data_IF_782941273408
#
_entry.id   IF_782941273408
#
_cell.length_a   1.000
_cell.length_b   1.000
_cell.length_c   1.000
_cell.angle_alpha   90.00
_cell.angle_beta   90.00
_cell.angle_gamma   90.00
#
_symmetry.space_group_name_H-M   'P 1'
#
loop_
_entity.id
_entity.type
_entity.pdbx_description
1 polymer ?
#
# COMPACT_ATOMS: atom_id res chain seq x y z
N UNK A 1 13.09 30.09 18.48
CA UNK A 1 13.29 29.09 17.23
C UNK A 1 14.87 28.80 17.62
N UNK A 2 14.31 26.87 17.99
CA UNK A 2 15.79 26.26 18.41
C UNK A 2 16.23 25.73 17.25
N UNK A 3 17.46 26.17 17.17
CA UNK A 3 18.87 25.93 16.39
C UNK A 3 18.61 24.53 16.43
N UNK A 4 18.95 23.57 15.64
CA UNK A 4 18.87 21.73 15.86
C UNK A 4 20.37 21.49 16.41
N UNK A 5 20.52 20.26 16.79
CA UNK A 5 22.09 20.12 17.33
C UNK A 5 23.04 19.96 16.01
N UNK A 6 24.06 20.49 16.41
CA UNK A 6 24.98 20.51 15.01
C UNK A 6 25.93 19.26 15.08
N UNK A 7 25.74 18.09 16.05
CA UNK A 7 26.19 16.99 15.66
C UNK A 7 26.26 16.19 14.76
N UNK A 8 27.61 15.40 14.29
CA UNK A 8 28.20 14.71 13.48
C UNK A 8 28.50 13.29 13.99
N UNK A 9 28.09 12.56 12.70
CA UNK A 9 28.18 11.35 12.63
C UNK A 9 29.09 10.55 11.45
N UNK A 10 30.23 10.10 11.64
CA UNK A 10 30.75 9.97 10.63
C UNK A 10 31.24 7.93 10.92
N UNK A 11 30.34 7.79 9.37
CA UNK A 11 30.35 6.33 8.74
C UNK A 11 31.13 5.98 8.04
N UNK A 12 31.13 4.45 7.70
CA UNK A 12 31.99 3.83 6.49
C UNK A 12 31.05 4.13 5.26
N UNK A 13 31.94 4.34 4.44
CA UNK A 13 30.94 4.31 2.71
C UNK A 13 29.86 3.68 2.44
N UNK A 14 29.77 2.65 3.47
CA UNK A 14 28.69 2.23 2.84
C UNK A 14 27.41 1.98 4.15
N UNK A 15 27.43 2.97 4.78
CA UNK A 15 27.17 3.51 6.35
C UNK A 15 26.02 2.47 7.09
N UNK A 16 27.67 1.18 7.01
CA UNK A 16 26.95 -0.06 7.56
C UNK A 16 27.13 -0.01 9.09
N UNK A 17 28.68 1.05 9.26
CA UNK A 17 29.58 1.29 10.64
C UNK A 17 29.23 2.51 11.10
N UNK A 18 29.15 3.09 12.06
CA UNK A 18 29.52 4.38 12.91
C UNK A 18 31.28 4.27 13.46
N UNK A 19 31.90 4.96 12.66
CA UNK A 19 33.32 4.92 12.87
C UNK A 19 33.57 5.74 13.52
N UNK A 20 32.98 7.00 13.99
CA UNK A 20 33.35 8.49 14.88
C UNK A 20 31.90 8.80 15.39
N UNK A 21 31.69 9.10 16.50
CA UNK A 21 30.78 10.81 16.80
C UNK A 21 31.27 11.71 17.39
N UNK A 22 30.94 12.64 16.80
CA UNK A 22 30.97 14.02 17.14
C UNK A 22 30.39 14.22 18.49
N UNK A 23 31.07 15.20 19.38
CA UNK A 23 29.98 15.59 20.72
C UNK A 23 28.63 16.55 20.23
N UNK A 24 27.87 16.39 21.25
CA UNK A 24 26.26 17.13 20.54
C UNK A 24 26.69 18.45 21.80
N UNK A 25 26.43 19.58 20.95
CA UNK A 25 25.97 20.64 21.79
C UNK A 25 25.58 20.50 23.56
N UNK A 26 25.83 20.91 24.50
CA UNK A 26 25.62 21.03 25.79
C UNK A 26 24.03 21.17 26.04
N UNK A 27 23.14 20.41 26.61
CA UNK A 27 22.07 20.54 26.87
C UNK A 27 20.99 19.77 25.40
N UNK A 28 21.63 19.02 24.53
CA UNK A 28 20.95 18.40 23.66
C UNK A 28 20.46 16.75 24.52
N UNK A 29 19.53 16.90 24.51
CA UNK A 29 18.97 15.67 25.25
C UNK A 29 18.06 14.45 23.99
N UNK A 30 18.20 13.24 23.89
CA UNK A 30 17.73 12.54 22.88
C UNK A 30 16.25 12.19 23.53
N UNK A 31 14.95 12.71 22.52
CA UNK A 31 13.89 12.79 23.08
C UNK A 31 13.62 11.57 22.69
N UNK A 32 13.42 10.48 23.34
CA UNK A 32 13.45 9.29 23.18
C UNK A 32 11.48 8.46 23.24
N UNK A 33 11.02 9.83 23.21
CA UNK A 33 9.39 9.58 22.89
C UNK A 33 9.25 9.62 21.12
N UNK A 34 9.95 10.68 20.47
CA UNK A 34 10.03 11.22 18.97
C UNK A 34 10.73 9.96 18.47
N UNK A 35 11.77 9.21 19.16
CA UNK A 35 13.03 8.26 18.60
C UNK A 35 11.82 6.90 18.55
N UNK A 36 10.99 6.84 19.60
CA UNK A 36 9.97 5.70 19.63
C UNK A 36 9.09 5.74 18.71
N UNK A 37 8.25 6.90 18.44
CA UNK A 37 7.43 7.36 17.27
C UNK A 37 7.94 6.97 16.25
N UNK A 38 9.13 7.57 15.23
CA UNK A 38 9.59 7.26 14.55
C UNK A 38 10.20 5.99 14.36
N UNK A 39 10.53 5.34 14.98
CA UNK A 39 10.97 3.86 15.17
C UNK A 39 9.19 3.30 14.96
N UNK A 40 8.06 3.27 15.34
CA UNK A 40 6.72 2.92 15.17
C UNK A 40 6.41 3.35 13.86
N UNK A 41 6.68 4.44 13.24
CA UNK A 41 6.00 4.76 11.81
C UNK A 41 6.95 4.12 10.49
N UNK A 42 8.31 3.85 11.17
CA UNK A 42 9.42 3.13 10.09
C UNK A 42 8.40 1.22 9.92
N UNK A 43 8.33 0.89 10.95
CA UNK A 43 7.37 0.05 11.16
C UNK A 43 6.22 -0.34 10.34
N UNK A 44 5.43 0.29 10.51
CA UNK A 44 4.00 0.66 9.53
C UNK A 44 4.50 0.55 8.51
N UNK A 45 5.66 1.09 7.65
CA UNK A 45 6.05 1.66 6.89
C UNK A 45 6.36 0.03 5.85
N UNK A 46 7.34 -0.64 6.76
CA UNK A 46 7.88 -1.80 6.46
C UNK A 46 7.07 -3.11 6.00
N UNK A 47 5.87 -2.77 7.43
CA UNK A 47 4.46 -4.05 7.13
C UNK A 47 3.64 -3.62 5.81
N UNK A 48 3.60 -2.36 5.23
CA UNK A 48 2.64 -1.69 4.57
C UNK A 48 3.39 -1.98 3.41
N UNK A 49 4.34 -1.99 2.74
CA UNK A 49 5.50 -2.76 1.94
C UNK A 49 5.23 -3.94 1.31
N UNK A 50 5.06 -5.00 2.37
CA UNK A 50 4.93 -6.32 2.21
C UNK A 50 3.90 -7.17 2.23
N UNK A 51 2.94 -6.75 3.54
CA UNK A 51 1.82 -7.58 3.89
C UNK A 51 1.11 -6.92 2.78
N UNK A 52 0.08 -7.97 2.63
CA UNK A 52 -1.22 -7.88 1.70
C UNK A 52 -2.37 -7.75 2.08
N UNK A 53 -2.70 -7.58 3.48
CA UNK A 53 -3.63 -7.28 4.44
C UNK A 53 -4.02 -5.98 4.50
N UNK A 54 -5.19 -5.47 4.52
CA UNK A 54 -5.89 -4.26 4.77
C UNK A 54 -4.55 -3.53 5.54
N UNK A 55 -4.69 -2.18 5.07
CA UNK A 55 -3.75 -1.14 5.86
C UNK A 55 -4.18 -0.67 6.65
N UNK A 56 -5.42 -0.54 7.45
CA UNK A 56 -5.64 -0.32 8.65
C UNK A 56 -5.86 -1.65 9.42
N UNK A 57 -5.92 -2.98 9.62
CA UNK A 57 -5.75 -4.35 9.55
C UNK A 57 -4.52 -4.00 10.42
N UNK A 58 -3.36 -3.82 9.93
CA UNK A 58 -1.81 -3.80 9.82
C UNK A 58 -1.29 -2.50 11.40
N UNK A 59 -2.24 -1.54 10.71
CA UNK A 59 -2.16 -0.09 11.96
C UNK A 59 -2.91 -0.74 13.17
N UNK A 60 -4.17 -1.55 13.56
CA UNK A 60 -4.58 -1.70 14.52
C UNK A 60 -4.34 -2.70 15.56
N UNK A 61 -3.11 -3.73 14.36
CA UNK A 61 -2.79 -4.71 15.06
C UNK A 61 -0.95 -3.97 16.04
N UNK A 62 -0.64 -3.42 15.46
CA UNK A 62 0.68 -3.05 15.66
C UNK A 62 0.37 -1.67 16.94
N UNK A 63 -0.72 -1.00 16.84
CA UNK A 63 -1.67 -0.01 17.78
C UNK A 63 -1.68 -0.60 19.07
N UNK A 64 -2.54 -2.23 18.77
CA UNK A 64 -3.50 -3.11 19.99
C UNK A 64 -1.77 -3.04 20.60
N UNK A 65 -1.08 -3.83 19.99
CA UNK A 65 0.51 -4.04 20.59
C UNK A 65 0.72 -3.01 21.49
N UNK A 66 1.42 -1.79 20.77
CA UNK A 66 1.75 -0.53 21.38
C UNK A 66 1.16 -0.21 22.63
N UNK A 67 -0.33 -0.52 22.94
CA UNK A 67 -0.98 0.02 23.85
C UNK A 67 -0.82 -0.88 24.88
N UNK A 68 -0.48 -1.89 25.10
CA UNK A 68 0.27 -2.62 26.25
C UNK A 68 1.50 -2.11 27.28
N UNK A 69 1.98 -1.04 26.92
CA UNK A 69 2.89 0.00 27.71
C UNK A 69 2.79 0.91 27.75
N UNK A 70 2.33 1.74 29.12
CA UNK A 70 2.03 2.49 29.67
C UNK A 70 2.58 3.65 29.43
N UNK A 71 4.18 3.68 29.18
CA UNK A 71 5.19 4.43 28.81
C UNK A 71 4.95 4.93 27.56
N UNK A 72 5.04 3.78 26.70
CA UNK A 72 4.97 4.29 24.95
C UNK A 72 4.01 4.27 24.35
N UNK A 73 2.96 4.41 24.89
CA UNK A 73 1.70 3.84 24.29
C UNK A 73 0.88 5.38 23.51
N UNK A 74 1.17 6.54 24.46
CA UNK A 74 0.68 8.15 24.04
C UNK A 74 1.65 8.15 22.95
N UNK A 75 2.77 8.07 22.60
CA UNK A 75 3.69 8.10 21.91
C UNK A 75 3.56 7.59 20.44
N UNK A 76 2.84 6.21 19.99
CA UNK A 76 2.35 5.79 18.82
C UNK A 76 1.95 6.57 17.79
N UNK A 77 2.02 6.44 16.75
CA UNK A 77 1.72 7.43 15.81
C UNK A 77 -0.27 7.16 15.58
N UNK A 78 -0.76 8.23 15.51
CA UNK A 78 -2.47 8.46 14.94
C UNK A 78 -2.51 7.79 13.93
N UNK A 79 -3.53 7.47 13.61
CA UNK A 79 -4.11 6.81 12.15
C UNK A 79 -3.55 7.84 10.82
N UNK A 80 -3.96 9.41 11.49
CA UNK A 80 -3.66 10.42 10.79
C UNK A 80 -2.30 10.64 10.05
N UNK A 81 -1.28 10.28 10.89
CA UNK A 81 0.03 10.68 11.26
C UNK A 81 0.60 9.33 10.43
N UNK A 82 -0.14 8.37 10.40
CA UNK A 82 0.49 7.15 9.76
C UNK A 82 -0.01 6.44 8.52
N UNK A 83 -1.16 6.99 7.98
CA UNK A 83 -2.27 6.50 6.96
C UNK A 83 -1.61 6.64 5.47
N UNK A 84 -1.05 8.13 5.52
CA UNK A 84 -0.41 8.63 3.84
C UNK A 84 1.01 7.74 4.09
N UNK A 85 1.08 7.73 4.65
CA UNK A 85 2.87 7.04 4.56
C UNK A 85 2.74 5.30 4.28
N UNK A 86 1.85 4.46 5.07
CA UNK A 86 1.73 3.55 4.90
C UNK A 86 1.04 2.99 3.29
N UNK A 87 0.19 4.05 3.44
CA UNK A 87 -0.40 3.75 1.85
C UNK A 87 0.87 4.41 0.91
N UNK A 88 1.21 5.09 0.94
CA UNK A 88 2.60 5.51 0.11
C UNK A 88 3.41 4.46 0.17
N UNK A 89 4.08 3.81 0.93
CA UNK A 89 4.98 2.85 1.19
C UNK A 89 4.40 1.62 0.30
N UNK A 90 2.90 1.09 0.53
CA UNK A 90 2.33 0.24 -0.09
C UNK A 90 2.55 0.22 -1.89
N UNK A 91 1.96 1.80 -1.67
CA UNK A 91 1.97 2.27 -3.68
C UNK A 91 2.96 1.87 -4.36
N UNK A 92 4.42 1.51 -3.66
CA UNK A 92 5.67 1.39 -4.31
C UNK A 92 6.08 0.03 -4.98
N UNK A 93 4.81 -1.26 -4.37
CA UNK A 93 4.69 -2.27 -4.63
C UNK A 93 4.38 -2.44 -6.54
N UNK A 94 3.56 -1.42 -6.72
CA UNK A 94 2.55 -1.50 -8.16
C UNK A 94 3.61 -0.52 -9.21
N UNK A 95 4.04 -0.83 -10.07
CA UNK A 95 4.40 -0.62 -10.79
C UNK A 95 4.01 0.74 -11.34
N UNK A 96 4.55 2.34 -11.82
CA UNK A 96 3.64 2.75 -12.15
C UNK A 96 2.95 2.57 -13.38
N UNK A 97 1.79 3.46 -13.54
CA UNK A 97 0.97 3.56 -14.65
C UNK A 97 1.38 4.14 -15.88
N UNK A 98 1.88 3.24 -16.91
CA UNK A 98 2.14 3.79 -17.83
C UNK A 98 1.80 5.70 -18.69
N UNK A 99 2.56 6.70 -19.30
CA UNK A 99 1.80 7.13 -19.72
C UNK A 99 0.93 7.12 -20.78
N UNK A 100 0.64 5.97 -21.24
CA UNK A 100 -0.63 6.27 -22.16
C UNK A 100 -1.13 4.47 -22.42
N UNK A 101 -2.62 4.48 -22.46
CA UNK A 101 -3.32 2.84 -22.36
C UNK A 101 -2.19 1.95 -23.23
N UNK A 102 -2.30 2.47 -24.81
CA UNK A 102 -1.81 1.61 -25.74
C UNK A 102 0.32 1.27 -25.31
N UNK A 103 0.65 1.62 -23.98
CA UNK A 103 1.31 1.30 -23.09
C UNK A 103 1.34 0.11 -22.52
N UNK A 104 0.34 -0.26 -22.06
CA UNK A 104 -0.16 -1.12 -21.01
C UNK A 104 -0.20 -2.77 -21.46
N UNK A 105 1.36 -2.99 -20.79
CA UNK A 105 1.24 -4.44 -21.05
C UNK A 105 0.86 -4.95 -19.56
N UNK A 106 0.06 -5.96 -19.57
CA UNK A 106 -0.47 -7.38 -18.91
C UNK A 106 -0.05 -8.10 -18.74
N UNK A 107 0.97 -8.42 -17.53
CA UNK A 107 1.69 -10.39 -17.71
C UNK A 107 0.68 -10.57 -17.50
N UNK A 108 0.92 -12.70 -17.51
CA UNK A 108 0.20 -13.77 -17.38
C UNK A 108 -0.36 -14.05 -16.01
N UNK A 109 -0.01 -13.66 -14.72
CA UNK A 109 -0.33 -12.90 -13.19
C UNK A 109 -1.36 -12.22 -13.40
N UNK A 110 -1.29 -11.33 -14.09
CA UNK A 110 -2.17 -10.20 -13.92
C UNK A 110 -3.54 -11.03 -15.22
N UNK A 111 -3.32 -11.55 -16.26
CA UNK A 111 -4.04 -11.83 -16.99
C UNK A 111 -4.87 -13.50 -16.53
N UNK A 112 -4.56 -14.10 -15.85
CA UNK A 112 -4.92 -15.69 -15.13
C UNK A 112 -5.32 -15.42 -14.01
N UNK A 113 -6.37 -16.63 -13.15
CA UNK A 113 -7.05 -16.95 -11.94
C UNK A 113 -5.86 -17.58 -11.12
N UNK A 114 -6.06 -17.58 -9.67
CA UNK A 114 -4.77 -18.39 -9.25
C UNK A 114 -4.70 -19.85 -9.21
N UNK A 115 -5.45 -20.41 -10.00
CA UNK A 115 -5.03 -21.72 -10.67
C UNK A 115 -4.96 -21.94 -11.82
N UNK A 116 -4.95 -20.64 -12.69
CA UNK A 116 -3.86 -20.66 -13.67
C UNK A 116 -4.84 -20.60 -14.96
N UNK A 117 -5.92 -20.32 -14.71
CA UNK A 117 -7.30 -20.29 -15.96
C UNK A 117 -6.86 -18.66 -16.50
N UNK A 118 -7.42 -18.80 -17.52
CA UNK A 118 -7.76 -17.50 -18.49
C UNK A 118 -8.02 -16.69 -17.56
N UNK A 119 -8.16 -15.32 -17.33
CA UNK A 119 -9.41 -14.35 -16.98
C UNK A 119 -9.36 -13.33 -17.92
N UNK A 120 -8.44 -12.76 -18.10
CA UNK A 120 -8.66 -11.44 -19.09
C UNK A 120 -9.55 -12.00 -20.02
N UNK A 121 -10.25 -11.86 -20.94
CA UNK A 121 -11.61 -12.53 -21.50
C UNK A 121 -11.49 -11.04 -23.09
N UNK A 122 -11.46 -9.81 -22.75
CA UNK A 122 -11.71 -8.95 -23.45
C UNK A 122 -10.45 -8.28 -23.07
N UNK A 123 -9.75 -7.24 -24.62
CA UNK A 123 -9.14 -6.72 -24.05
C UNK A 123 -9.01 -5.74 -26.10
N UNK A 124 -9.67 -4.67 -25.98
CA UNK A 124 -10.44 -4.17 -27.12
C UNK A 124 -9.38 -2.88 -26.82
N UNK A 125 -8.53 -2.84 -28.57
CA UNK A 125 -7.64 -1.59 -28.88
C UNK A 125 -8.26 -0.38 -29.01
N UNK A 126 -9.82 -0.50 -29.33
CA UNK A 126 -10.45 1.02 -30.33
C UNK A 126 -11.18 1.47 -29.18
N UNK A 127 -12.16 0.70 -28.52
CA UNK A 127 -13.19 0.98 -27.73
C UNK A 127 -12.58 1.28 -25.91
N UNK A 128 -11.77 0.93 -25.53
CA UNK A 128 -10.89 1.13 -24.51
C UNK A 128 -11.21 0.69 -22.99
N UNK A 129 -11.97 -1.28 -23.80
CA UNK A 129 -12.33 -1.74 -22.61
C UNK A 129 -11.68 -2.74 -22.23
N UNK A 130 -11.72 -3.08 -20.92
CA UNK A 130 -11.12 -4.32 -20.76
C UNK A 130 -12.20 -5.23 -19.89
N UNK A 131 -12.66 -6.81 -20.19
CA UNK A 131 -13.09 -7.63 -19.38
C UNK A 131 -12.30 -8.74 -18.69
N UNK A 132 -12.87 -8.65 -17.61
CA UNK A 132 -12.05 -9.50 -16.80
C UNK A 132 -13.12 -10.94 -16.26
N UNK A 133 -12.97 -11.78 -16.79
CA UNK A 133 -14.15 -12.63 -16.46
C UNK A 133 -13.59 -13.98 -16.82
N UNK A 134 -13.91 -15.37 -15.98
CA UNK A 134 -13.86 -16.55 -16.44
C UNK A 134 -14.72 -17.10 -17.31
N UNK A 135 -14.89 -17.49 -18.12
CA UNK A 135 -15.67 -19.16 -19.23
C UNK A 135 -17.07 -19.00 -18.78
N UNK A 136 -16.87 -19.95 -17.44
CA UNK A 136 -17.64 -20.42 -16.39
C UNK A 136 -18.70 -19.09 -15.51
N UNK A 137 -17.60 -17.87 -15.51
CA UNK A 137 -18.83 -16.90 -14.91
C UNK A 137 -19.77 -15.92 -16.03
N UNK A 138 -19.02 -15.90 -16.82
CA UNK A 138 -19.97 -15.30 -17.99
C UNK A 138 -21.12 -16.42 -18.53
N UNK A 139 -20.83 -17.84 -18.56
CA UNK A 139 -22.16 -18.45 -18.75
C UNK A 139 -23.35 -18.67 -17.42
N UNK A 140 -22.53 -18.19 -16.34
CA UNK A 140 -23.71 -17.93 -15.53
C UNK A 140 -24.38 -16.92 -15.27
N UNK A 141 -23.65 -15.49 -15.80
CA UNK A 141 -23.86 -14.24 -16.01
C UNK A 141 -25.53 -14.76 -17.37
N UNK A 142 -24.92 -15.42 -18.26
CA UNK A 142 -26.00 -15.50 -19.34
C UNK A 142 -27.06 -16.13 -19.00
N UNK A 143 -27.00 -17.34 -17.90
CA UNK A 143 -27.91 -18.11 -17.34
C UNK A 143 -29.15 -17.27 -16.30
N UNK A 144 -28.27 -16.20 -16.18
CA UNK A 144 -29.17 -15.73 -14.31
C UNK A 144 -29.96 -14.80 -14.89
N UNK A 145 -31.17 -15.15 -14.39
CA UNK A 145 -32.23 -13.88 -14.51
C UNK A 145 -32.23 -12.64 -13.73
N UNK A 146 -31.02 -12.47 -12.96
CA UNK A 146 -30.60 -11.33 -12.68
C UNK A 146 -29.24 -11.32 -12.08
N UNK A 147 -28.36 -9.79 -12.22
CA UNK A 147 -27.35 -9.37 -12.00
C UNK A 147 -27.55 -8.26 -10.95
N UNK A 148 -26.12 -7.86 -10.53
CA UNK A 148 -26.02 -6.85 -9.52
C UNK A 148 -24.56 -6.17 -10.64
N UNK A 149 -25.12 -5.23 -10.56
CA UNK A 149 -24.16 -4.39 -10.90
C UNK A 149 -23.40 -3.26 -9.60
N UNK A 150 -22.41 -3.65 -9.51
CA UNK A 150 -21.72 -2.35 -8.18
C UNK A 150 -20.63 -1.53 -9.18
N UNK A 151 -20.53 -0.37 -9.01
CA UNK A 151 -19.31 0.86 -9.84
C UNK A 151 -18.51 1.46 -8.44
N UNK A 152 -17.17 1.06 -8.80
CA UNK A 152 -16.36 1.79 -7.86
C UNK A 152 -15.94 3.16 -8.49
N UNK A 153 -16.77 4.58 -7.92
CA UNK A 153 -15.73 5.54 -7.86
C UNK A 153 -15.11 6.02 -7.39
N UNK A 154 -13.91 6.32 -7.97
CA UNK A 154 -12.32 6.86 -7.80
C UNK A 154 -11.00 6.33 -7.44
N UNK A 155 -11.36 4.88 -8.02
CA UNK A 155 -9.80 4.26 -7.70
C UNK A 155 -9.21 3.17 -9.00
N UNK A 156 -9.95 3.83 -10.35
CA UNK A 156 -9.47 3.66 -11.70
C UNK A 156 -8.05 4.17 -12.30
N UNK A 157 -7.41 3.52 -12.87
CA UNK A 157 -6.06 4.54 -13.38
C UNK A 157 -6.68 5.49 -14.81
N UNK A 158 -6.35 6.16 -14.47
CA UNK A 158 -6.41 7.91 -15.42
C UNK A 158 -7.00 7.73 -16.69
N UNK A 159 -6.50 6.86 -17.17
CA UNK A 159 -7.38 6.35 -18.87
C UNK A 159 -8.40 5.45 -18.98
N UNK A 160 -9.13 5.26 -17.56
CA UNK A 160 -10.35 4.42 -17.64
C UNK A 160 -11.45 5.68 -17.05
N UNK A 161 -12.46 5.69 -17.40
CA UNK A 161 -13.84 6.49 -16.47
C UNK A 161 -14.31 5.57 -15.72
N UNK A 162 -14.09 4.52 -15.76
CA UNK A 162 -15.36 3.62 -14.73
C UNK A 162 -14.45 2.11 -14.50
N UNK A 163 -15.08 1.87 -13.29
CA UNK A 163 -15.09 0.24 -13.01
C UNK A 163 -15.97 -0.24 -12.77
N UNK A 164 -16.18 -1.30 -13.24
CA UNK A 164 -17.71 -2.14 -13.17
C UNK A 164 -17.58 -3.33 -12.56
N UNK A 165 -18.38 -4.08 -11.74
CA UNK A 165 -18.01 -5.57 -11.26
C UNK A 165 -19.68 -5.81 -11.49
N UNK A 166 -19.83 -7.05 -12.44
CA UNK A 166 -21.10 -7.36 -12.34
C UNK A 166 -20.91 -8.96 -11.70
N UNK A 167 -22.37 -9.06 -10.70
CA UNK A 167 -22.55 -10.20 -9.85
C UNK A 167 -23.82 -10.91 -9.91
N UNK A 168 -23.59 -12.89 -10.42
CA UNK A 168 -24.78 -12.98 -9.82
C UNK A 168 -24.48 -13.88 -8.31
N UNK A 169 -25.68 -14.52 -7.82
CA UNK A 169 -26.02 -14.96 -6.98
C UNK A 169 -26.54 -16.74 -7.03
N UNK A 170 -25.87 -17.22 -6.63
CA UNK A 170 -26.05 -19.01 -7.14
C UNK A 170 -26.97 -19.06 -5.64
N UNK A 171 -28.04 -19.91 -6.37
CA UNK A 171 -29.20 -20.17 -5.24
C UNK A 171 -28.78 -21.28 -4.61
#
# INVERSE_FOLDING_TARGET
GSRGCSGKLYTNLDATEVIRTGEHAEGCRVDAHAFYHQQQLNELKRLAAGDPRPVLEIYDELASNASTSLETAAYFPTWEQARNTMYYSRSKRYPRLPARRQDLRLTAEQTTTKSGAQFLMYHSPTNDILIFATEDGVKLLAQSNCWCGDGTFKIVPSWYQQLFTLHVFLR
#
